data_IF_584687413281
#
_entry.id   IF_584687413281
#
_cell.length_a   1.000
_cell.length_b   1.000
_cell.length_c   1.000
_cell.angle_alpha   90.00
_cell.angle_beta   90.00
_cell.angle_gamma   90.00
#
_symmetry.space_group_name_H-M   'P 1'
#
loop_
_entity.id
_entity.type
_entity.pdbx_description
1 polymer ?
#
# COMPACT_ATOMS: atom_id res chain seq x y z
N UNK A 1 4.08 12.66 -24.66
CA UNK A 1 4.70 14.02 -23.97
C UNK A 1 4.09 14.23 -23.27
N UNK A 2 3.74 14.13 -21.79
CA UNK A 2 3.04 15.10 -20.96
C UNK A 2 2.47 16.04 -21.48
N UNK A 3 0.74 16.09 -21.46
CA UNK A 3 0.06 17.49 -21.14
C UNK A 3 0.53 18.12 -20.05
N UNK A 4 0.39 19.97 -20.90
CA UNK A 4 1.45 20.80 -19.66
C UNK A 4 0.65 20.89 -17.38
N UNK A 5 -0.61 20.58 -18.21
CA UNK A 5 -0.86 20.59 -16.86
C UNK A 5 -0.49 19.17 -15.99
N UNK A 6 -0.02 18.19 -16.41
CA UNK A 6 0.43 16.81 -16.03
C UNK A 6 1.57 17.23 -15.47
N UNK A 7 2.60 18.17 -16.47
CA UNK A 7 3.81 18.98 -16.08
C UNK A 7 4.22 19.73 -14.62
N UNK A 8 2.48 20.66 -14.66
CA UNK A 8 2.66 21.58 -13.44
C UNK A 8 2.97 20.77 -12.57
N UNK A 9 1.69 19.89 -12.70
CA UNK A 9 1.64 19.02 -11.05
C UNK A 9 2.82 17.99 -10.88
N UNK A 10 3.27 17.53 -11.93
CA UNK A 10 4.95 16.78 -11.50
C UNK A 10 5.45 18.17 -10.78
N UNK A 11 6.11 18.96 -11.39
CA UNK A 11 6.95 19.85 -11.01
C UNK A 11 6.53 20.54 -8.91
N UNK A 12 5.20 20.26 -8.93
CA UNK A 12 4.62 20.93 -7.62
C UNK A 12 5.00 19.64 -7.06
N UNK A 13 4.63 17.94 -7.08
CA UNK A 13 5.26 17.46 -6.49
C UNK A 13 6.49 17.39 -6.27
N UNK A 14 7.56 17.30 -7.29
CA UNK A 14 8.99 17.39 -6.68
C UNK A 14 9.54 18.58 -6.16
N UNK A 15 8.94 19.61 -6.09
CA UNK A 15 9.18 21.23 -5.50
C UNK A 15 8.60 20.99 -3.90
N UNK A 16 7.33 19.89 -4.23
CA UNK A 16 7.46 19.36 -2.16
C UNK A 16 8.18 18.80 -1.92
N UNK A 17 8.75 17.88 -2.23
CA UNK A 17 9.44 16.55 -2.19
C UNK A 17 10.93 17.32 -1.44
N UNK A 18 10.95 18.21 -2.31
CA UNK A 18 12.88 19.18 -2.11
C UNK A 18 12.58 19.82 -1.04
N UNK A 19 11.36 20.73 -1.11
CA UNK A 19 11.22 21.41 0.09
C UNK A 19 11.12 21.03 1.42
N UNK A 20 10.54 19.37 1.84
CA UNK A 20 10.59 18.74 2.83
C UNK A 20 11.92 18.48 3.41
N UNK A 21 12.79 17.88 2.21
CA UNK A 21 14.35 17.48 2.01
C UNK A 21 14.99 18.36 3.02
N UNK A 22 15.11 19.93 2.37
CA UNK A 22 15.22 20.98 2.60
C UNK A 22 15.26 21.34 4.02
N UNK A 23 14.40 20.71 4.92
CA UNK A 23 13.65 21.28 6.59
C UNK A 23 14.14 20.34 7.33
N UNK A 24 14.61 18.95 6.72
CA UNK A 24 14.94 17.37 7.21
C UNK A 24 15.91 16.93 6.59
N UNK A 25 16.93 16.74 7.46
CA UNK A 25 18.54 16.12 7.21
C UNK A 25 18.55 14.55 6.83
N UNK A 26 17.09 14.32 7.68
CA UNK A 26 17.08 12.47 7.45
C UNK A 26 16.89 11.83 6.50
N UNK A 27 16.54 10.36 6.35
CA UNK A 27 15.95 9.70 5.26
C UNK A 27 14.80 10.13 5.38
N UNK A 28 13.72 10.33 4.79
CA UNK A 28 12.04 9.91 4.70
C UNK A 28 11.62 8.59 3.98
N UNK A 29 10.83 7.91 4.45
CA UNK A 29 10.25 6.64 4.44
C UNK A 29 9.13 6.76 3.10
N UNK A 30 9.31 5.70 1.87
CA UNK A 30 8.58 5.87 1.25
C UNK A 30 7.75 4.40 1.84
N UNK A 31 6.23 4.78 2.10
CA UNK A 31 5.56 3.96 2.40
C UNK A 31 4.91 2.89 0.97
N UNK A 32 6.27 1.82 0.38
CA UNK A 32 5.54 1.17 -0.51
C UNK A 32 4.91 0.22 -0.43
N UNK A 33 3.86 0.25 -1.05
CA UNK A 33 2.81 -0.80 -1.46
C UNK A 33 3.09 -2.33 -2.58
N UNK A 34 3.51 -1.64 -3.20
CA UNK A 34 3.77 -2.69 -4.88
C UNK A 34 2.48 -2.05 -5.83
N UNK A 35 1.54 -1.03 -4.95
CA UNK A 35 0.33 -0.84 -6.33
C UNK A 35 0.91 0.62 -7.27
N UNK A 36 0.42 0.74 -8.35
CA UNK A 36 0.94 2.15 -9.39
C UNK A 36 1.06 3.06 -8.53
N UNK A 37 0.43 3.54 -7.68
CA UNK A 37 0.38 4.81 -6.64
C UNK A 37 1.80 5.06 -6.30
N UNK A 38 2.12 4.04 -5.65
CA UNK A 38 2.98 3.45 -4.92
C UNK A 38 5.07 3.55 -5.72
N UNK A 39 4.20 3.32 -7.51
CA UNK A 39 5.59 3.59 -8.20
C UNK A 39 5.99 4.67 -9.30
N UNK A 40 4.79 5.37 -8.49
CA UNK A 40 4.53 6.75 -9.15
C UNK A 40 5.04 7.46 -7.98
N UNK A 41 5.23 7.63 -6.28
CA UNK A 41 6.49 8.49 -5.72
C UNK A 41 7.54 7.97 -5.63
N UNK A 42 7.52 6.85 -5.73
CA UNK A 42 9.32 6.24 -6.02
C UNK A 42 9.78 6.36 -7.05
N UNK A 43 8.96 6.51 -7.89
CA UNK A 43 9.77 7.71 -9.67
C UNK A 43 9.95 9.19 -9.15
N UNK A 44 8.84 9.78 -8.61
CA UNK A 44 8.92 11.18 -8.37
C UNK A 44 9.55 11.69 -7.12
N UNK A 45 10.09 10.81 -5.98
CA UNK A 45 11.09 10.60 -5.19
C UNK A 45 12.69 10.76 -5.64
N UNK A 46 12.74 9.82 -6.65
CA UNK A 46 14.32 10.02 -7.63
C UNK A 46 14.06 11.23 -8.38
N UNK A 47 13.39 11.44 -8.75
CA UNK A 47 13.90 12.94 -9.62
C UNK A 47 13.52 13.73 -9.09
N UNK A 48 13.37 13.95 -8.03
CA UNK A 48 13.66 14.83 -6.84
C UNK A 48 14.85 14.93 -6.22
N UNK A 49 15.55 13.76 -6.25
CA UNK A 49 16.96 14.08 -5.87
C UNK A 49 17.14 13.60 -4.36
N UNK A 50 15.51 13.63 -3.66
CA UNK A 50 15.95 13.02 -1.69
C UNK A 50 16.63 11.83 -1.33
N UNK A 51 16.88 12.03 -0.11
CA UNK A 51 17.25 11.11 0.79
C UNK A 51 16.32 10.55 0.93
N UNK A 52 16.24 9.12 0.67
CA UNK A 52 14.43 8.14 1.09
C UNK A 52 15.38 6.94 1.09
N UNK A 53 14.09 5.86 1.88
CA UNK A 53 14.00 4.47 2.27
C UNK A 53 12.92 4.08 2.18
N UNK A 54 12.82 3.22 0.62
CA UNK A 54 11.75 2.82 0.22
C UNK A 54 11.42 1.63 1.17
N UNK A 55 10.12 1.34 1.82
CA UNK A 55 10.26 0.52 2.85
C UNK A 55 8.34 -0.19 2.12
N UNK A 56 8.58 -1.62 2.37
CA UNK A 56 7.30 -2.50 1.94
C UNK A 56 6.74 -3.45 2.90
N UNK A 57 5.87 -3.33 4.16
CA UNK A 57 5.16 -3.44 5.17
C UNK A 57 4.33 -5.00 4.61
N UNK A 58 5.88 -6.32 4.37
CA UNK A 58 4.48 -7.21 3.73
C UNK A 58 3.31 -8.10 4.87
N UNK A 59 2.11 -7.83 4.44
CA UNK A 59 1.26 -8.03 5.19
C UNK A 59 0.91 -10.23 5.19
N UNK A 60 1.47 -10.23 4.21
CA UNK A 60 1.28 -12.05 3.88
C UNK A 60 -0.42 -12.04 3.37
N UNK A 61 -0.76 -11.34 2.76
CA UNK A 61 -2.51 -11.55 1.85
C UNK A 61 -2.25 -10.45 0.84
N UNK A 62 -0.69 -9.57 0.30
CA UNK A 62 -0.66 -9.16 -0.58
C UNK A 62 -1.12 -9.89 -1.90
N UNK A 63 -1.43 -9.52 -3.15
CA UNK A 63 -1.44 -10.37 -4.29
C UNK A 63 -0.41 -11.27 -5.10
N UNK A 64 -0.47 -11.89 -5.40
CA UNK A 64 0.36 -12.67 -6.48
C UNK A 64 1.41 -12.05 -7.52
N UNK A 65 2.64 -12.14 -7.50
CA UNK A 65 3.33 -11.33 -7.97
C UNK A 65 3.77 -9.77 -7.65
N UNK A 66 2.87 -9.37 -6.47
CA UNK A 66 3.29 -8.09 -5.47
C UNK A 66 4.81 -8.37 -5.15
N UNK A 67 4.85 -9.47 -4.30
CA UNK A 67 6.42 -9.68 -3.40
C UNK A 67 7.26 -9.58 -4.49
N UNK A 68 7.55 -9.98 -5.68
CA UNK A 68 8.69 -9.94 -6.72
C UNK A 68 8.60 -8.83 -7.17
N UNK A 69 7.72 -7.96 -7.80
CA UNK A 69 7.88 -6.62 -8.09
C UNK A 69 8.73 -6.04 -7.21
N UNK A 70 8.11 -5.93 -5.64
CA UNK A 70 9.05 -5.09 -4.83
C UNK A 70 10.00 -5.50 -5.13
N UNK A 71 10.89 -6.86 -4.79
CA UNK A 71 12.08 -6.94 -4.79
C UNK A 71 12.70 -6.19 -6.15
N UNK A 72 11.98 -6.54 -7.02
CA UNK A 72 12.95 -6.05 -8.51
C UNK A 72 13.01 -4.69 -8.68
N UNK A 73 11.96 -4.00 -7.89
CA UNK A 73 12.11 -2.40 -7.90
C UNK A 73 12.84 -1.79 -5.97
N UNK A 74 13.94 -3.41 -5.96
CA UNK A 74 15.13 -2.95 -4.66
C UNK A 74 14.56 -2.14 -3.48
N UNK A 75 13.13 -2.34 -2.84
CA UNK A 75 12.58 -1.87 -1.93
C UNK A 75 12.60 -2.92 -0.57
N UNK A 76 13.15 -1.98 -0.11
CA UNK A 76 13.14 -3.26 1.32
C UNK A 76 11.91 -3.69 2.30
N UNK A 77 12.06 -4.76 2.37
CA UNK A 77 10.83 -5.65 2.72
C UNK A 77 10.73 -5.85 4.22
N UNK A 78 9.93 -5.24 5.37
CA UNK A 78 9.59 -5.16 6.50
C UNK A 78 8.94 -6.06 6.80
N UNK A 79 8.85 -7.02 7.65
CA UNK A 79 8.33 -8.29 7.95
C UNK A 79 7.55 -8.18 9.19
N UNK A 80 6.31 -8.08 9.68
CA UNK A 80 5.39 -7.85 10.94
C UNK A 80 6.03 -9.19 11.40
N UNK A 81 5.63 -9.20 13.00
CA UNK A 81 5.98 -9.71 13.70
C UNK A 81 4.72 -11.14 14.24
N UNK A 82 3.82 -10.72 13.20
CA UNK A 82 2.65 -12.08 13.03
C UNK A 82 2.17 -11.92 11.84
N UNK A 83 1.59 -13.01 11.60
CA UNK A 83 1.00 -12.86 10.29
C UNK A 83 -0.56 -12.39 10.24
N UNK A 84 -1.18 -12.77 9.02
CA UNK A 84 -2.42 -11.84 8.93
C UNK A 84 -3.58 -13.35 9.51
N UNK A 85 -2.88 -14.17 9.02
CA UNK A 85 -4.03 -15.47 9.36
C UNK A 85 -3.69 -15.85 10.79
N UNK A 86 -2.47 -15.95 11.80
CA UNK A 86 -2.28 -15.70 12.90
C UNK A 86 -3.21 -14.72 13.71
N UNK A 87 -3.21 -13.28 12.76
CA UNK A 87 -4.40 -12.23 13.98
C UNK A 87 -5.68 -13.32 13.25
N UNK A 88 -6.26 -13.79 12.13
CA UNK A 88 -7.56 -14.25 12.00
C UNK A 88 -7.88 -15.25 12.96
N UNK A 89 -6.75 -16.24 12.89
CA UNK A 89 -7.23 -16.98 13.91
C UNK A 89 -7.59 -16.85 15.80
N UNK A 90 -6.96 -15.49 15.82
CA UNK A 90 -7.14 -14.60 17.77
C UNK A 90 -8.27 -14.10 17.62
N UNK A 91 -8.54 -13.31 16.59
CA UNK A 91 -9.98 -12.01 16.50
C UNK A 91 -10.70 -12.45 15.17
N UNK A 92 -11.15 -13.75 14.50
CA UNK A 92 -11.73 -13.82 13.55
C UNK A 92 -11.61 -12.48 12.58
N UNK A 93 -12.09 -12.89 11.05
CA UNK A 93 -12.19 -12.02 10.33
C UNK A 93 -12.66 -10.45 10.71
N UNK A 94 -11.29 -9.91 10.15
CA UNK A 94 -11.33 -7.93 9.79
C UNK A 94 -12.78 -7.29 9.49
N UNK A 95 -12.75 -6.41 9.88
CA UNK A 95 -14.20 -5.92 9.63
C UNK A 95 -14.02 -4.62 9.15
N UNK A 96 -15.17 -3.71 8.27
CA UNK A 96 -14.87 -2.38 8.30
C UNK A 96 -14.81 -1.28 10.10
N UNK A 97 -15.54 -2.31 10.82
CA UNK A 97 -15.36 -1.06 11.72
C UNK A 97 -13.74 -2.00 13.06
N UNK A 98 -13.51 -3.06 12.81
CA UNK A 98 -12.06 -3.47 13.57
C UNK A 98 -11.18 -3.98 12.45
N UNK A 99 -10.31 -2.88 12.02
CA UNK A 99 -8.98 -3.23 11.43
C UNK A 99 -8.16 -3.57 11.91
N UNK A 100 -7.92 -4.34 12.43
CA UNK A 100 -6.96 -4.65 13.32
C UNK A 100 -5.49 -5.45 12.76
N UNK A 101 -5.80 -5.52 11.06
CA UNK A 101 -4.75 -5.75 10.33
C UNK A 101 -4.28 -4.67 10.01
N UNK A 102 -4.52 -3.73 9.84
CA UNK A 102 -3.69 -2.19 9.48
C UNK A 102 -3.18 -1.91 9.90
N UNK A 103 -3.82 -2.00 11.81
CA UNK A 103 -2.64 -1.44 12.33
C UNK A 103 -2.10 -2.18 12.82
N UNK A 104 -2.01 -3.74 13.12
CA UNK A 104 -0.54 -4.41 13.81
C UNK A 104 0.21 -4.78 12.19
N UNK A 105 0.02 -4.39 10.82
CA UNK A 105 0.85 -4.98 9.95
C UNK A 105 1.09 -3.45 9.16
N UNK A 106 0.47 -2.77 8.73
CA UNK A 106 1.04 -1.50 8.72
C UNK A 106 1.13 -0.25 8.99
N UNK A 107 0.14 0.28 10.34
CA UNK A 107 0.31 1.17 10.91
C UNK A 107 1.02 1.29 11.89
N UNK A 108 2.38 1.07 11.55
CA UNK A 108 3.48 1.84 12.75
C UNK A 108 4.75 2.43 12.42
N UNK A 109 5.38 3.22 13.17
CA UNK A 109 6.70 4.14 12.63
C UNK A 109 7.53 3.00 12.49
N UNK A 110 8.40 3.84 11.29
CA UNK A 110 9.68 3.80 10.80
C UNK A 110 10.41 4.21 10.73
N UNK A 111 10.03 5.59 10.11
CA UNK A 111 10.91 7.02 10.13
C UNK A 111 10.23 8.21 10.52
N UNK A 112 10.47 9.46 10.69
CA UNK A 112 9.97 10.58 11.29
C UNK A 112 8.78 11.25 10.25
N UNK A 113 9.24 10.95 9.13
CA UNK A 113 8.47 11.18 7.78
C UNK A 113 8.61 9.96 6.86
N UNK A 114 6.86 10.44 6.14
CA UNK A 114 6.96 9.18 5.54
C UNK A 114 5.87 9.85 4.09
N UNK A 115 6.15 9.29 3.19
CA UNK A 115 5.94 9.65 1.37
C UNK A 115 4.78 8.55 1.18
N UNK A 116 3.24 9.14 1.12
CA UNK A 116 2.17 7.52 0.88
C UNK A 116 1.70 8.27 -0.42
N UNK A 117 1.06 7.45 -1.49
CA UNK A 117 0.43 7.75 -2.39
C UNK A 117 -1.21 7.38 -2.58
N UNK A 118 -1.43 8.25 -1.45
CA UNK A 118 -2.65 9.07 -1.35
C UNK A 118 -3.19 9.79 -2.17
N UNK A 119 -4.48 9.74 -3.11
CA UNK A 119 -5.18 10.19 -3.58
C UNK A 119 -6.66 11.38 -3.77
N UNK A 120 -6.95 12.40 -3.60
CA UNK A 120 -8.50 12.66 -3.39
C UNK A 120 -9.27 12.10 -4.28
N UNK A 121 -8.96 11.49 -5.43
CA UNK A 121 -10.12 11.20 -6.98
C UNK A 121 -10.10 9.55 -5.93
N UNK A 122 -9.62 8.68 -5.30
CA UNK A 122 -9.78 7.63 -4.86
C UNK A 122 -10.86 7.48 -4.58
N UNK A 123 -11.63 8.38 -3.40
CA UNK A 123 -12.57 7.78 -2.69
C UNK A 123 -13.23 9.37 -2.06
N UNK A 124 -14.81 9.30 -2.22
CA UNK A 124 -15.12 11.04 -1.32
C UNK A 124 -14.62 11.14 -0.56
N UNK A 125 -14.25 10.01 0.91
CA UNK A 125 -14.05 10.23 1.97
C UNK A 125 -12.36 10.61 2.34
N UNK A 126 -11.53 10.01 1.04
CA UNK A 126 -10.42 10.49 1.10
C UNK A 126 -10.32 11.86 0.71
N UNK A 127 -11.03 12.55 -0.34
CA UNK A 127 -11.11 14.40 -0.52
C UNK A 127 -11.63 14.65 0.61
N UNK A 128 -12.53 14.44 1.58
CA UNK A 128 -12.71 14.94 2.60
C UNK A 128 -11.91 15.05 3.89
N UNK A 129 -11.24 14.03 3.98
CA UNK A 129 -10.05 14.39 4.99
C UNK A 129 -8.84 14.48 4.87
N UNK A 130 -8.23 14.55 3.18
CA UNK A 130 -6.61 14.74 3.06
C UNK A 130 -7.25 16.40 2.24
N UNK A 131 -7.19 17.20 2.77
CA UNK A 131 -7.26 18.68 2.45
C UNK A 131 -5.58 19.44 2.13
N UNK A 132 -4.91 18.45 3.27
CA UNK A 132 -3.28 19.53 2.87
C UNK A 132 -2.64 18.54 2.27
N UNK A 133 -1.06 18.59 1.52
CA UNK A 133 -0.20 17.95 0.92
C UNK A 133 0.40 17.15 2.17
N UNK A 134 0.49 17.39 3.37
CA UNK A 134 1.27 17.22 4.94
C UNK A 134 0.04 17.05 5.92
N UNK A 135 0.30 16.25 6.88
CA UNK A 135 -0.31 16.31 8.04
C UNK A 135 0.71 14.71 8.96
N UNK A 136 0.25 15.38 10.14
CA UNK A 136 0.93 14.50 11.16
C UNK A 136 -0.04 13.49 11.60
N UNK A 137 0.62 12.04 11.66
CA UNK A 137 -0.39 11.04 12.53
C UNK A 137 0.19 10.57 13.25
N UNK A 138 -0.61 9.97 14.19
CA UNK A 138 0.15 9.19 15.28
C UNK A 138 -0.44 8.01 15.13
N UNK A 139 0.83 6.94 15.63
CA UNK A 139 0.02 5.54 15.54
C UNK A 139 0.14 4.84 17.31
N UNK A 140 -0.40 4.32 17.84
CA UNK A 140 -0.33 3.39 19.15
C UNK A 140 -0.98 4.57 19.75
N UNK A 141 -0.57 3.99 21.84
CA UNK A 141 -1.32 4.83 22.58
C UNK A 141 -0.25 5.72 22.91
N UNK A 142 1.44 5.33 22.46
CA UNK A 142 1.97 6.62 22.96
C UNK A 142 2.20 8.07 21.69
N UNK A 143 1.71 8.55 21.99
CA UNK A 143 1.26 10.25 20.91
C UNK A 143 2.96 10.55 20.46
N UNK A 144 3.56 11.09 21.38
CA UNK A 144 4.39 12.09 21.63
C UNK A 144 5.49 10.93 20.63
N UNK A 145 5.63 9.94 21.04
CA UNK A 145 6.80 9.42 20.50
C UNK A 145 6.49 8.44 18.83
N UNK A 146 5.31 8.34 18.57
CA UNK A 146 5.13 7.75 17.77
C UNK A 146 4.14 8.43 16.46
N UNK A 147 4.98 9.93 16.19
CA UNK A 147 4.16 10.81 15.85
C UNK A 147 4.80 10.68 14.18
N UNK A 148 4.60 11.01 12.77
CA UNK A 148 5.18 10.71 11.93
C UNK A 148 4.64 11.76 10.80
N UNK A 149 5.07 12.56 10.35
CA UNK A 149 5.01 13.42 9.36
C UNK A 149 4.41 13.07 7.55
N UNK A 150 3.51 12.88 7.22
CA UNK A 150 2.42 12.24 6.03
C UNK A 150 3.09 13.35 5.26
N UNK A 151 3.36 13.21 4.24
CA UNK A 151 3.53 13.54 2.39
C UNK A 151 2.65 12.90 1.64
N UNK A 152 2.07 13.89 0.86
CA UNK A 152 0.96 13.29 -0.28
C UNK A 152 1.23 14.16 -1.54
N UNK A 153 2.55 14.03 -2.27
CA UNK A 153 2.75 14.24 -3.17
C UNK A 153 2.01 14.35 -4.67
N UNK A 154 0.97 13.46 -4.57
CA UNK A 154 0.18 13.10 -5.89
C UNK A 154 -1.41 13.05 -5.09
N UNK A 155 -1.56 13.94 -4.35
CA UNK A 155 -2.62 14.43 -3.76
C UNK A 155 -4.20 14.66 -4.42
N UNK A 156 -3.46 15.46 -5.38
CA UNK A 156 -4.63 16.37 -6.49
C UNK A 156 -4.48 15.44 -7.83
N UNK A 157 -3.84 14.17 -7.96
CA UNK A 157 -3.80 13.78 -8.80
C UNK A 157 -4.93 12.73 -9.35
N UNK A 158 -5.61 12.80 -10.57
CA UNK A 158 -6.50 12.29 -11.26
C UNK A 158 -6.07 10.44 -11.77
N UNK A 159 -6.78 9.84 -11.74
CA UNK A 159 -6.55 8.67 -12.58
C UNK A 159 -5.98 8.59 -14.22
N UNK A 160 -6.29 9.32 -14.77
CA UNK A 160 -5.20 10.22 -15.93
C UNK A 160 -3.99 9.93 -15.52
N UNK A 161 -4.12 11.31 -14.40
CA UNK A 161 -2.44 11.91 -14.32
C UNK A 161 -1.53 10.68 -14.16
N UNK A 162 -2.11 9.82 -13.33
CA UNK A 162 -1.33 8.57 -12.91
C UNK A 162 -0.69 8.05 -14.44
N UNK A 163 -2.10 7.17 -14.89
CA UNK A 163 -2.01 6.91 -16.19
C UNK A 163 -1.12 7.11 -16.96
N UNK A 164 -1.25 8.39 -17.43
CA UNK A 164 -0.19 9.26 -18.65
C UNK A 164 1.19 9.40 -18.10
N UNK A 165 1.56 9.89 -16.59
CA UNK A 165 2.56 9.83 -15.55
C UNK A 165 3.16 7.87 -16.26
N UNK A 166 2.75 6.77 -15.87
CA UNK A 166 3.22 5.64 -16.00
C UNK A 166 4.07 5.20 -17.14
N UNK A 167 3.16 5.59 -18.22
CA UNK A 167 2.83 5.41 -19.72
C UNK A 167 4.56 6.53 -20.12
N UNK A 168 4.35 7.52 -20.11
CA UNK A 168 5.79 8.77 -20.01
C UNK A 168 7.09 7.92 -19.98
N UNK A 169 6.99 7.97 -18.47
CA UNK A 169 8.17 7.53 -17.89
C UNK A 169 8.51 5.99 -18.08
N UNK A 170 7.55 5.07 -18.52
CA UNK A 170 7.56 3.53 -19.08
C UNK A 170 7.64 2.70 -17.55
N UNK A 171 6.92 3.24 -16.56
CA UNK A 171 7.12 2.29 -15.31
C UNK A 171 6.64 0.88 -15.40
N UNK A 172 7.67 0.04 -15.27
CA UNK A 172 6.57 -1.82 -14.80
C UNK A 172 5.98 -1.00 -13.53
N UNK A 173 4.97 -2.50 -13.55
CA UNK A 173 4.25 -1.93 -12.77
C UNK A 173 4.00 -3.64 -12.37
N UNK A 174 3.45 -3.90 -10.86
CA UNK A 174 2.96 -5.50 -10.74
C UNK A 174 2.33 -5.89 -11.85
N UNK A 175 2.34 -7.29 -11.76
CA UNK A 175 1.49 -8.37 -12.38
C UNK A 175 0.37 -8.14 -12.58
N UNK A 176 -0.64 -7.60 -11.50
CA UNK A 176 -2.08 -7.40 -11.37
C UNK A 176 -2.05 -6.69 -12.15
N UNK A 177 -1.68 -5.13 -12.58
CA UNK A 177 -1.43 -4.19 -13.82
C UNK A 177 -1.60 -4.76 -15.10
N UNK A 178 -1.22 -5.86 -15.52
CA UNK A 178 -1.12 -6.54 -16.75
C UNK A 178 -2.24 -8.03 -17.14
N UNK A 179 -2.43 -7.56 -18.26
CA UNK A 179 -3.71 -8.87 -19.23
C UNK A 179 -3.06 -10.49 -19.37
N UNK A 180 -3.69 -11.48 -18.98
CA UNK A 180 -2.94 -12.77 -19.31
C UNK A 180 -2.22 -12.66 -20.45
N UNK A 181 -2.43 -11.93 -21.31
CA UNK A 181 -1.37 -11.59 -22.47
C UNK A 181 -0.68 -10.21 -22.33
N UNK A 182 -0.08 -9.98 -21.24
CA UNK A 182 0.53 -8.97 -21.37
C UNK A 182 0.47 -7.73 -21.39
N UNK A 183 -0.69 -7.40 -22.07
CA UNK A 183 -1.15 -5.96 -22.20
C UNK A 183 -1.69 -5.62 -21.25
N UNK A 184 -1.44 -3.99 -20.93
CA UNK A 184 -1.77 -3.11 -19.83
C UNK A 184 -3.44 -3.37 -19.33
N UNK A 185 -4.03 -4.38 -18.55
CA UNK A 185 -5.58 -3.94 -18.20
C UNK A 185 -5.26 -2.21 -18.04
N UNK A 186 -6.21 -2.12 -18.74
CA UNK A 186 -7.08 -0.71 -18.36
C UNK A 186 -6.82 -0.61 -16.47
N UNK A 187 -5.93 0.73 -16.37
CA UNK A 187 -5.73 1.09 -14.86
C UNK A 187 -6.60 1.69 -14.26
N UNK A 188 -7.67 0.52 -14.30
CA UNK A 188 -8.95 0.79 -13.33
C UNK A 188 -8.96 0.74 -11.78
N UNK A 189 -9.17 1.78 -11.86
CA UNK A 189 -8.59 2.94 -10.32
C UNK A 189 -9.47 2.04 -8.89
N UNK A 190 -10.06 0.87 -9.27
CA UNK A 190 -10.66 0.76 -8.04
C UNK A 190 -9.90 -0.24 -6.79
N UNK A 191 -9.12 0.49 -6.05
CA UNK A 191 -8.85 -0.44 -4.73
C UNK A 191 -9.42 -1.24 -3.96
N UNK A 192 -10.63 -0.91 -4.46
CA UNK A 192 -11.59 -1.75 -3.46
C UNK A 192 -12.53 -3.06 -3.95
N UNK A 193 -12.39 -3.03 -5.52
CA UNK A 193 -13.07 -3.61 -6.41
C UNK A 193 -12.31 -5.08 -6.63
N UNK A 194 -10.49 -4.89 -6.17
CA UNK A 194 -9.90 -6.10 -5.49
C UNK A 194 -9.94 -7.03 -5.09
N UNK A 195 -10.14 -6.70 -4.14
CA UNK A 195 -10.19 -7.48 -2.60
C UNK A 195 -11.67 -8.22 -2.23
N UNK A 196 -12.69 -8.05 -3.05
CA UNK A 196 -13.77 -8.56 -3.77
C UNK A 196 -13.94 -9.53 -4.62
N UNK A 197 -13.11 -9.62 -5.51
CA UNK A 197 -12.57 -10.51 -6.66
C UNK A 197 -11.51 -11.51 -6.28
N UNK A 198 -10.84 -10.77 -5.04
CA UNK A 198 -9.30 -11.78 -4.82
C UNK A 198 -9.73 -12.69 -3.80
N UNK A 199 -10.77 -12.17 -2.65
CA UNK A 199 -11.52 -13.14 -1.44
C UNK A 199 -12.17 -14.54 -2.13
N UNK A 200 -12.69 -14.62 -3.55
CA UNK A 200 -13.08 -15.45 -4.73
C UNK A 200 -11.77 -16.26 -5.05
N UNK A 201 -10.88 -15.58 -5.19
CA UNK A 201 -9.91 -16.39 -6.22
C UNK A 201 -9.35 -17.34 -5.28
N UNK A 202 -9.06 -16.91 -3.86
CA UNK A 202 -7.97 -17.70 -3.15
C UNK A 202 -8.67 -18.77 -2.58
N UNK A 203 -10.36 -18.50 -2.34
CA UNK A 203 -11.30 -19.75 -2.14
C UNK A 203 -10.41 -21.38 -3.08
N UNK A 204 -9.67 -20.97 -3.73
CA UNK A 204 -9.49 -22.19 -4.64
C UNK A 204 -7.76 -22.26 -3.90
N UNK A 205 -7.02 -21.90 -3.29
CA UNK A 205 -6.00 -22.10 -2.97
C UNK A 205 -5.81 -23.01 -1.78
N UNK A 206 -5.84 -24.40 -2.02
CA UNK A 206 -5.60 -25.56 -1.11
C UNK A 206 -5.04 -25.50 -0.37
N UNK A 207 -5.38 -25.44 1.22
CA UNK A 207 -5.07 -25.28 2.52
C UNK A 207 -4.06 -26.15 1.99
N UNK A 208 -2.94 -26.22 2.80
CA UNK A 208 -1.42 -27.24 3.05
C UNK A 208 -3.07 -28.23 4.62
N UNK A 209 -2.55 -29.19 3.74
CA UNK A 209 -3.17 -30.29 4.75
C UNK A 209 -2.44 -30.13 6.06
N UNK A 210 -2.94 -29.61 7.34
CA UNK A 210 -2.53 -29.53 8.70
C UNK A 210 -2.87 -31.10 9.07
N UNK A 211 -1.48 -31.78 9.50
CA UNK A 211 -1.68 -32.93 9.85
C UNK A 211 -2.25 -32.94 11.52
N UNK A 212 -3.51 -34.08 11.52
CA UNK A 212 -4.38 -33.99 12.49
C UNK A 212 -3.94 -34.30 13.85
N UNK A 213 -2.51 -33.57 14.26
CA UNK A 213 -2.40 -33.49 15.54
C UNK A 213 -3.00 -32.27 16.34
N UNK A 214 -4.34 -31.91 16.41
CA UNK A 214 -5.23 -31.02 17.23
C UNK A 214 -5.63 -31.11 18.29
N UNK A 215 -4.64 -31.36 19.44
CA UNK A 215 -5.02 -31.25 20.83
C UNK A 215 -5.33 -30.06 21.06
N UNK A 216 -6.20 -29.03 20.93
CA UNK A 216 -5.90 -27.72 21.66
C UNK A 216 -6.26 -26.91 20.47
N UNK A 217 -7.61 -26.74 19.56
CA UNK A 217 -8.26 -25.92 18.64
C UNK A 217 -9.54 -25.82 19.47
N UNK A 218 -9.77 -24.40 19.79
CA UNK A 218 -11.32 -24.26 20.92
C UNK A 218 -12.23 -24.28 19.43
N UNK A 219 -13.31 -24.47 20.22
CA UNK A 219 -14.55 -25.30 19.59
C UNK A 219 -15.28 -24.03 18.53
N UNK A 220 -14.86 -22.99 18.26
CA UNK A 220 -15.17 -21.60 17.46
C UNK A 220 -14.15 -22.14 15.65
N UNK A 221 -13.41 -22.97 16.09
CA UNK A 221 -12.27 -23.25 14.59
C UNK A 221 -13.50 -24.69 13.80
N UNK A 222 -13.79 -25.33 14.62
CA UNK A 222 -14.52 -26.11 14.15
C UNK A 222 -15.97 -26.13 12.95
N UNK A 223 -16.42 -25.12 13.65
CA UNK A 223 -17.94 -24.04 12.83
C UNK A 223 -17.25 -23.63 11.21
N UNK A 224 -16.00 -23.41 11.41
CA UNK A 224 -15.71 -22.72 9.97
C UNK A 224 -15.35 -23.98 9.19
N UNK A 225 -15.28 -25.17 9.19
CA UNK A 225 -15.17 -26.34 8.62
C UNK A 225 -15.98 -27.10 8.38
N UNK A 226 -17.27 -26.41 8.69
CA UNK A 226 -18.44 -27.52 9.11
C UNK A 226 -19.68 -27.71 7.82
N UNK A 227 -18.86 -26.85 6.63
CA UNK A 227 -20.80 -26.69 5.62
C UNK A 227 -19.59 -26.63 4.59
N UNK A 228 -18.97 -27.43 4.16
CA UNK A 228 -18.35 -27.90 2.42
C UNK A 228 -18.84 -29.64 2.36
N UNK A 229 -19.95 -29.46 2.06
CA UNK A 229 -20.70 -30.37 1.41
C UNK A 229 -21.73 -30.42 0.17
#
# INVERSE_FOLDING_TARGET
MLNEQLQKKVSQSIKLLQSVQKRYDGEIEIAYSGGKDSDVILQLAKEAGIRYRAIYKNTTIDPPGTLGHVREMGVEILRAKTSFFHLVAQKGFPSRFSRFCCEKLKEYKVLDKSIIGVRKAESRKRNEIYNEPTKCRYYGAKKEENHVEQIYPILEWTDEDVRDFIIDRKLKLAPIYYDSGGANRRIETSGMYVLSSRLKAQAHYRVPEISQDSKGLSPCCAAIYGHAS
#
